data_IF_925386104394
#
_entry.id   IF_925386104394
#
_cell.length_a   1.000
_cell.length_b   1.000
_cell.length_c   1.000
_cell.angle_alpha   90.00
_cell.angle_beta   90.00
_cell.angle_gamma   90.00
#
_symmetry.space_group_name_H-M   'P 1'
#
loop_
_entity.id
_entity.type
_entity.pdbx_description
1 polymer ?
#
# COMPACT_ATOMS: atom_id res chain seq x y z
N UNK A 1 16.90 -42.75 1.77
CA UNK A 1 17.09 -41.45 1.36
C UNK A 1 16.76 -41.21 -0.04
N UNK A 2 16.11 -41.90 -0.85
CA UNK A 2 15.90 -41.97 -2.47
C UNK A 2 14.29 -41.14 -2.53
N UNK A 3 13.99 -41.89 -1.62
CA UNK A 3 12.11 -41.20 -1.83
C UNK A 3 11.81 -39.74 -1.46
N UNK A 4 12.76 -38.47 -1.20
CA UNK A 4 12.68 -37.55 -0.27
C UNK A 4 13.23 -37.01 -1.99
N UNK A 5 14.41 -37.43 -2.56
CA UNK A 5 15.12 -36.67 -3.75
C UNK A 5 14.00 -36.49 -4.76
N UNK A 6 13.29 -37.91 -5.31
CA UNK A 6 11.89 -38.04 -6.24
C UNK A 6 11.17 -37.38 -5.72
N UNK A 7 10.58 -37.07 -4.66
CA UNK A 7 9.92 -35.94 -4.28
C UNK A 7 10.12 -34.79 -4.53
N UNK A 8 10.82 -34.41 -4.30
CA UNK A 8 11.26 -32.56 -4.50
C UNK A 8 11.67 -32.30 -6.19
N UNK A 9 11.91 -33.42 -6.78
CA UNK A 9 11.96 -33.92 -8.54
C UNK A 9 10.65 -33.65 -8.54
N UNK A 10 9.89 -34.23 -8.53
CA UNK A 10 8.50 -34.28 -8.89
C UNK A 10 8.02 -32.97 -8.49
N UNK A 11 8.17 -32.13 -7.47
CA UNK A 11 7.59 -30.72 -6.96
C UNK A 11 8.23 -29.98 -8.00
N UNK A 12 9.52 -30.00 -8.16
CA UNK A 12 10.30 -29.32 -9.38
C UNK A 12 9.78 -29.35 -10.32
N UNK A 13 10.14 -30.50 -11.13
CA UNK A 13 9.36 -31.18 -12.29
C UNK A 13 7.68 -30.60 -12.67
N UNK A 14 6.80 -30.42 -11.62
CA UNK A 14 5.43 -30.26 -11.30
C UNK A 14 5.41 -28.31 -11.70
N UNK A 15 6.46 -27.54 -10.82
CA UNK A 15 6.86 -26.62 -11.23
C UNK A 15 7.14 -26.17 -12.59
N UNK A 16 8.05 -26.41 -13.21
CA UNK A 16 8.80 -26.58 -14.75
C UNK A 16 7.41 -26.79 -15.30
N UNK A 17 6.36 -27.93 -15.26
CA UNK A 17 5.53 -28.04 -16.13
C UNK A 17 4.11 -27.04 -15.64
N UNK A 18 4.16 -26.41 -14.61
CA UNK A 18 3.23 -25.47 -14.64
C UNK A 18 4.11 -24.05 -14.91
N UNK A 19 5.02 -24.17 -15.02
CA UNK A 19 5.59 -23.04 -15.64
C UNK A 19 5.95 -23.29 -17.14
N UNK A 20 5.53 -24.38 -17.71
CA UNK A 20 5.44 -24.40 -19.43
C UNK A 20 4.88 -23.68 -19.63
N UNK A 21 5.34 -22.00 -19.46
CA UNK A 21 4.76 -20.98 -20.49
C UNK A 21 4.96 -21.42 -21.85
N UNK A 22 3.51 -21.44 -22.14
CA UNK A 22 3.25 -20.76 -23.37
C UNK A 22 3.53 -19.62 -23.98
N UNK A 23 4.56 -19.31 -25.10
CA UNK A 23 4.97 -17.88 -25.32
C UNK A 23 3.66 -16.44 -25.45
N UNK A 24 2.35 -17.20 -25.47
CA UNK A 24 1.21 -16.45 -25.32
C UNK A 24 1.16 -15.31 -23.64
N UNK A 25 1.22 -16.50 -22.70
CA UNK A 25 1.34 -16.30 -21.31
C UNK A 25 2.31 -15.16 -21.16
N UNK A 26 3.88 -15.37 -21.71
CA UNK A 26 4.77 -14.36 -21.56
C UNK A 26 3.90 -13.20 -21.87
N UNK A 27 3.45 -13.07 -23.24
CA UNK A 27 2.89 -11.80 -23.84
C UNK A 27 1.87 -11.50 -22.87
N UNK A 28 0.93 -11.98 -22.29
CA UNK A 28 0.00 -11.62 -21.57
C UNK A 28 0.56 -10.80 -20.22
N UNK A 29 1.53 -11.40 -19.37
CA UNK A 29 2.15 -11.00 -18.31
C UNK A 29 2.92 -9.72 -18.45
N UNK A 30 3.65 -9.74 -19.43
CA UNK A 30 4.25 -8.27 -20.08
C UNK A 30 3.00 -7.42 -20.34
N UNK A 31 2.54 -7.61 -21.27
CA UNK A 31 0.91 -6.28 -21.50
C UNK A 31 0.59 -6.09 -20.25
N UNK A 32 0.09 -6.98 -19.09
CA UNK A 32 -0.53 -6.44 -17.87
C UNK A 32 0.58 -5.73 -17.35
N UNK A 33 2.05 -6.36 -17.13
CA UNK A 33 3.00 -5.33 -16.54
C UNK A 33 2.83 -3.50 -16.53
N UNK A 34 2.81 -3.63 -18.26
CA UNK A 34 2.85 -2.75 -18.83
C UNK A 34 1.66 -1.75 -18.59
N UNK A 35 0.75 -2.15 -18.58
CA UNK A 35 -0.75 -1.51 -18.56
C UNK A 35 -0.82 -0.94 -16.81
N UNK A 36 -0.35 -1.80 -15.97
CA UNK A 36 -0.19 -1.41 -14.28
C UNK A 36 0.88 0.05 -14.47
N UNK A 37 2.03 -0.65 -15.11
CA UNK A 37 3.29 0.96 -14.78
C UNK A 37 2.32 2.00 -15.55
N UNK A 38 1.66 2.17 -17.10
CA UNK A 38 1.48 3.08 -17.48
C UNK A 38 -0.33 3.60 -16.83
N UNK A 39 -0.38 3.33 -15.57
CA UNK A 39 -2.07 2.88 -14.89
C UNK A 39 -1.22 4.07 -13.94
N UNK A 40 -0.42 3.58 -13.29
CA UNK A 40 0.30 4.61 -12.30
C UNK A 40 1.21 5.83 -12.77
N UNK A 41 1.74 5.81 -13.79
CA UNK A 41 2.29 7.28 -14.34
C UNK A 41 1.70 7.87 -14.94
N UNK A 42 0.11 7.46 -15.41
CA UNK A 42 -0.61 8.39 -15.12
C UNK A 42 -1.42 9.37 -14.24
N UNK A 43 -1.21 8.21 -13.28
CA UNK A 43 -1.64 8.52 -12.06
C UNK A 43 -0.69 9.56 -11.16
N UNK A 44 0.80 9.47 -11.65
CA UNK A 44 1.49 10.24 -10.60
C UNK A 44 1.95 11.82 -11.83
N UNK A 45 0.84 11.70 -12.65
CA UNK A 45 1.22 13.09 -13.36
C UNK A 45 1.00 14.60 -12.91
N UNK A 46 0.42 14.86 -11.47
CA UNK A 46 0.32 15.68 -10.57
C UNK A 46 1.90 16.28 -10.73
N UNK A 47 3.23 15.23 -9.82
CA UNK A 47 3.92 15.37 -9.72
C UNK A 47 4.80 16.09 -10.62
N UNK A 48 4.90 16.23 -11.82
CA UNK A 48 5.38 17.24 -12.39
C UNK A 48 4.61 18.36 -12.78
N UNK A 49 3.89 18.62 -12.16
CA UNK A 49 2.95 19.68 -12.04
C UNK A 49 2.98 20.96 -11.02
N UNK A 50 3.87 19.99 -10.21
CA UNK A 50 3.98 20.91 -8.79
C UNK A 50 4.70 20.08 -7.38
N UNK A 51 4.79 20.77 -6.20
CA UNK A 51 4.91 20.43 -4.75
C UNK A 51 4.55 19.04 -4.43
N UNK A 52 4.85 18.40 -3.61
CA UNK A 52 4.50 16.98 -3.14
C UNK A 52 3.51 17.47 -2.16
N UNK A 53 2.31 17.82 -2.44
CA UNK A 53 0.87 18.19 -2.15
C UNK A 53 -0.02 16.91 -1.86
N UNK A 54 -0.56 16.47 -0.46
CA UNK A 54 -1.66 15.82 -1.05
C UNK A 54 -3.04 17.05 -1.17
N UNK A 55 -3.76 16.84 -2.06
CA UNK A 55 -4.31 17.79 -2.89
C UNK A 55 -5.79 17.77 -2.26
N UNK A 56 -6.53 18.58 -2.58
CA UNK A 56 -8.27 18.18 -1.83
C UNK A 56 -8.17 18.02 -0.18
N UNK A 57 -9.62 19.04 0.19
CA UNK A 57 -9.22 18.96 2.01
C UNK A 57 -10.09 16.93 2.73
N UNK A 58 -10.40 16.38 2.05
CA UNK A 58 -10.89 15.10 2.73
C UNK A 58 -9.82 14.02 3.38
N UNK A 59 -8.11 14.02 2.14
CA UNK A 59 -7.30 13.13 2.60
C UNK A 59 -6.75 13.79 3.79
N UNK A 60 -6.30 14.77 4.03
CA UNK A 60 -5.94 15.28 5.15
C UNK A 60 -6.26 14.75 6.61
N UNK A 61 -7.63 14.46 6.44
CA UNK A 61 -8.20 13.60 7.92
C UNK A 61 -7.36 12.39 7.71
N UNK A 62 -7.41 11.80 6.60
CA UNK A 62 -6.94 10.39 6.57
C UNK A 62 -5.46 10.15 6.89
N UNK A 63 -4.64 11.57 6.32
CA UNK A 63 -3.18 11.41 6.80
C UNK A 63 -2.93 11.63 8.20
N UNK A 64 -3.83 12.47 8.84
CA UNK A 64 -3.71 12.93 10.49
C UNK A 64 -4.10 11.70 11.29
N UNK A 65 -5.01 10.87 10.95
CA UNK A 65 -5.10 9.79 11.38
C UNK A 65 -4.13 8.44 11.54
N UNK A 66 -3.64 8.88 9.67
CA UNK A 66 -2.06 7.84 9.97
C UNK A 66 -0.90 8.27 10.75
N UNK A 67 -0.85 9.60 11.00
CA UNK A 67 0.11 10.14 11.58
C UNK A 67 -0.13 9.63 13.20
N UNK A 68 -1.30 9.70 13.74
CA UNK A 68 -1.53 9.53 14.68
C UNK A 68 -0.91 8.30 15.51
N UNK A 69 -1.60 7.13 14.44
CA UNK A 69 -1.64 5.55 14.43
C UNK A 69 0.18 5.07 14.47
N UNK A 70 0.71 6.14 13.38
CA UNK A 70 2.39 5.92 13.26
C UNK A 70 3.19 6.15 15.11
N UNK A 71 2.56 7.26 16.01
CA UNK A 71 3.22 7.22 16.95
C UNK A 71 2.58 6.95 17.91
N UNK A 72 1.39 6.61 18.18
CA UNK A 72 0.83 5.98 18.77
C UNK A 72 0.45 4.48 19.06
N UNK A 73 0.42 3.75 20.13
CA UNK A 73 -0.71 2.44 20.44
C UNK A 73 -2.05 2.04 19.73
N UNK A 74 -2.24 1.24 19.04
CA UNK A 74 -4.14 0.36 18.84
C UNK A 74 -4.61 1.14 19.47
N UNK A 75 -4.77 0.70 21.29
CA UNK A 75 -5.50 1.18 22.28
C UNK A 75 -5.34 2.22 22.21
N UNK A 76 -4.45 3.43 22.33
CA UNK A 76 -4.43 4.94 21.87
C UNK A 76 -5.57 5.19 21.15
N UNK A 77 -5.42 5.01 20.13
CA UNK A 77 -6.23 5.16 18.75
C UNK A 77 -7.55 4.96 18.64
N UNK A 78 -7.63 3.38 19.40
CA UNK A 78 -9.21 3.44 19.71
C UNK A 78 -10.34 4.31 20.75
N UNK A 79 -9.44 4.79 21.79
CA UNK A 79 -9.55 5.65 22.88
C UNK A 79 -9.70 7.10 22.37
N UNK A 80 -8.98 7.35 21.57
CA UNK A 80 -8.62 8.49 21.15
C UNK A 80 -9.50 9.78 20.48
N UNK A 81 -9.94 10.53 21.60
CA UNK A 81 -10.72 11.87 21.73
C UNK A 81 -10.08 13.24 21.06
N UNK A 82 -10.05 13.82 20.03
CA UNK A 82 -9.39 14.90 19.13
C UNK A 82 -10.16 15.95 19.68
N UNK A 83 -9.46 17.02 20.80
CA UNK A 83 -9.80 17.84 21.07
C UNK A 83 -9.77 19.01 19.97
N UNK A 84 -8.79 18.73 19.32
CA UNK A 84 -8.38 19.98 17.93
C UNK A 84 -9.72 20.09 17.10
N UNK A 85 -10.67 19.19 16.78
CA UNK A 85 -11.50 18.97 16.08
C UNK A 85 -12.94 19.26 16.99
N UNK A 86 -13.81 19.65 16.06
CA UNK A 86 -15.26 20.28 16.91
C UNK A 86 -15.01 20.38 18.48
N UNK A 87 -14.29 22.38 18.53
CA UNK A 87 -14.15 23.06 19.84
C UNK A 87 -15.63 22.79 20.52
N UNK A 88 -16.30 22.77 21.30
CA UNK A 88 -15.39 22.36 22.46
C UNK A 88 -15.09 20.97 22.79
N UNK A 89 -16.35 20.11 21.81
CA UNK A 89 -16.68 18.86 22.42
C UNK A 89 -15.53 17.75 22.25
N UNK A 90 -15.05 18.04 20.88
CA UNK A 90 -14.10 17.14 20.46
C UNK A 90 -14.70 16.15 19.74
N UNK A 91 -13.95 15.21 18.96
CA UNK A 91 -14.14 14.44 18.23
C UNK A 91 -13.33 13.05 18.44
N UNK A 92 -14.27 11.90 18.92
CA UNK A 92 -13.81 10.40 18.92
C UNK A 92 -13.40 10.30 17.62
N UNK A 93 -12.42 10.34 17.17
CA UNK A 93 -11.65 9.69 15.69
C UNK A 93 -12.18 8.34 15.58
N UNK A 94 -11.49 6.98 16.55
CA UNK A 94 -11.80 5.81 16.58
C UNK A 94 -13.27 5.52 15.30
N UNK A 95 -13.93 6.38 15.48
CA UNK A 95 -15.79 6.08 14.90
C UNK A 95 -15.33 6.30 13.17
N UNK A 96 -14.29 6.84 12.97
CA UNK A 96 -13.58 6.90 11.56
C UNK A 96 -13.19 5.76 10.98
N UNK A 97 -13.59 5.22 9.57
CA UNK A 97 -12.93 4.11 9.18
C UNK A 97 -11.82 3.60 9.13
N UNK A 98 -11.17 2.83 9.68
CA UNK A 98 -9.85 2.61 10.03
C UNK A 98 -8.70 1.85 9.04
N UNK A 99 -9.26 1.14 8.22
CA UNK A 99 -8.63 0.36 7.32
C UNK A 99 -7.71 1.03 6.36
N UNK A 100 -8.05 2.41 5.93
CA UNK A 100 -7.11 3.07 5.09
C UNK A 100 -5.80 3.54 5.96
N UNK A 101 -5.73 4.39 6.97
CA UNK A 101 -5.13 4.95 7.59
C UNK A 101 -4.08 3.67 8.57
N UNK A 102 -4.57 2.41 8.90
CA UNK A 102 -3.89 0.97 8.87
C UNK A 102 -2.97 0.69 8.08
N UNK A 103 -3.53 0.59 6.93
CA UNK A 103 -3.16 0.03 5.59
C UNK A 103 -1.63 1.31 5.11
N UNK A 104 -1.79 2.05 5.17
CA UNK A 104 -0.71 3.07 5.01
C UNK A 104 0.42 3.45 6.08
N UNK A 105 -0.04 2.95 7.39
CA UNK A 105 1.07 2.60 8.48
C UNK A 105 1.66 1.58 8.48
N UNK A 106 0.70 0.51 8.20
CA UNK A 106 1.76 -1.22 7.90
C UNK A 106 2.82 -0.97 6.78
N UNK A 107 1.93 -0.50 5.55
CA UNK A 107 3.27 0.13 4.46
C UNK A 107 4.53 0.42 4.88
N UNK A 108 3.82 1.81 5.84
CA UNK A 108 5.27 2.80 6.18
C UNK A 108 5.94 1.87 7.45
N UNK A 109 5.66 1.11 8.04
CA UNK A 109 6.78 0.48 8.77
C UNK A 109 7.24 -0.42 7.85
N UNK A 110 6.86 -1.28 6.84
CA UNK A 110 7.47 -2.31 6.19
C UNK A 110 8.05 -1.99 5.43
N UNK A 111 8.42 -0.96 5.06
CA UNK A 111 9.22 -0.19 4.19
C UNK A 111 10.52 0.39 4.68
N UNK A 112 10.21 1.12 6.01
CA UNK A 112 11.35 1.44 6.52
C UNK A 112 11.86 0.29 7.47
N UNK A 113 11.20 -1.16 7.94
CA UNK A 113 11.82 -2.28 8.05
C UNK A 113 13.31 -2.52 7.21
N UNK A 114 12.51 -2.39 5.65
CA UNK A 114 13.31 -3.32 4.80
C UNK A 114 14.35 -1.76 4.52
N UNK A 115 15.07 -0.83 5.19
CA UNK A 115 15.44 0.25 4.96
C UNK A 115 15.54 1.24 4.23
N UNK A 116 14.38 1.67 3.62
CA UNK A 116 13.94 2.18 2.61
C UNK A 116 13.38 3.78 3.89
N UNK A 117 13.91 4.73 3.68
CA UNK A 117 13.82 5.98 4.77
C UNK A 117 12.52 6.45 3.61
N UNK A 118 11.23 6.47 4.41
CA UNK A 118 10.05 7.37 3.44
C UNK A 118 9.14 7.28 5.01
N UNK A 119 8.83 9.13 4.50
CA UNK A 119 7.70 9.62 5.73
C UNK A 119 6.59 8.77 5.42
N UNK A 120 5.99 9.13 6.49
CA UNK A 120 4.08 8.32 6.22
C UNK A 120 3.17 9.23 5.53
N UNK A 121 3.71 10.89 5.38
CA UNK A 121 3.35 11.68 4.19
C UNK A 121 3.10 10.78 2.75
N UNK A 122 4.57 10.89 2.69
CA UNK A 122 4.56 10.28 1.53
C UNK A 122 4.22 8.83 1.21
N UNK A 123 4.06 8.04 1.85
CA UNK A 123 3.42 6.61 1.66
C UNK A 123 1.59 6.76 1.31
N UNK A 124 1.25 8.12 2.09
CA UNK A 124 -0.16 8.60 1.91
C UNK A 124 -0.23 9.35 0.45
N UNK A 125 0.41 9.99 0.31
CA UNK A 125 0.53 10.70 -1.06
C UNK A 125 0.65 9.50 -1.50
N UNK A 126 1.33 8.86 -2.51
CA UNK A 126 1.79 7.30 -3.47
C UNK A 126 0.50 6.51 -3.41
N UNK A 127 -0.14 6.28 -2.00
CA UNK A 127 -0.56 5.10 -1.93
C UNK A 127 -1.96 4.53 -3.16
N UNK A 128 -2.45 5.78 -3.34
CA UNK A 128 -3.76 6.02 -4.38
C UNK A 128 -3.08 5.63 -5.41
N UNK A 129 -1.99 6.11 -5.70
CA UNK A 129 -1.74 6.10 -7.34
C UNK A 129 -1.04 4.19 -7.68
N UNK A 130 -0.34 3.69 -6.33
CA UNK A 130 -0.37 2.36 -6.82
C UNK A 130 -1.60 1.07 -6.59
N UNK A 131 -2.29 1.69 -5.78
CA UNK A 131 -3.63 1.36 -5.30
C UNK A 131 -4.53 1.14 -7.03
N UNK A 132 -4.39 2.28 -7.33
CA UNK A 132 -5.48 2.37 -8.81
C UNK A 132 -4.82 1.75 -9.55
N UNK A 133 -3.64 1.74 -9.76
CA UNK A 133 -2.55 0.89 -10.66
C UNK A 133 -2.77 -0.94 -10.69
N UNK A 134 -3.09 -1.15 -9.38
CA UNK A 134 -3.05 -2.80 -9.11
C UNK A 134 -5.03 -2.90 -8.92
N UNK A 135 -5.34 -2.25 -9.26
CA UNK A 135 -7.05 -2.72 -9.60
C UNK A 135 -7.12 -2.90 -10.85
N UNK A 136 -6.00 -3.17 -11.69
CA UNK A 136 -6.00 -3.42 -12.91
C UNK A 136 -5.80 -4.84 -13.74
#
# INVERSE_FOLDING_TARGET
>A
MSKIVRSIRNVSDRIRASVSVRSKNIIFFITLALVVILAIMIRLTPILRGPLLIKAFDPWIQYYNAEYISDHTLYEYFHWKDTKSWYPEGRTRSQIRPGLPFTAVIIYYFLNFIGIPISIYEVCFYFPAFKGGLTI
#
